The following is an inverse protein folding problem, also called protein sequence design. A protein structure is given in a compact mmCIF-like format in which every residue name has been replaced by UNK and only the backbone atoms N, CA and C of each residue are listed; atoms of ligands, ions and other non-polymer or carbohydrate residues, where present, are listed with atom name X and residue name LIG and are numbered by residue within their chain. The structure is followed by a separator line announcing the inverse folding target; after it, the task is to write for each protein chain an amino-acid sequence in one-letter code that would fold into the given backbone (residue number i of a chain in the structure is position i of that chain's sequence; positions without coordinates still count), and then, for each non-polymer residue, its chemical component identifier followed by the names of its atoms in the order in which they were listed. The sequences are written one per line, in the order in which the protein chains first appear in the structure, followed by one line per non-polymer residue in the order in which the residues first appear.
data_IF_146590131586
#
_entry.id   IF_146590131586
#
_cell.length_a   1.000
_cell.length_b   1.000
_cell.length_c   1.000
_cell.angle_alpha   90.00
_cell.angle_beta   90.00
_cell.angle_gamma   90.00
#
_symmetry.space_group_name_H-M   'P 1'
#
loop_
_entity.id
_entity.type
_entity.pdbx_description
1 polymer ?
#
# COMPACT_ATOMS: atom_id res chain seq x y z
N UNK A 1 -14.09 2.66 8.27
CA UNK A 1 -13.88 3.80 8.45
C UNK A 1 -13.35 4.82 8.08
N UNK A 2 -12.09 4.75 7.29
CA UNK A 2 -11.21 5.89 6.94
C UNK A 2 -11.94 5.90 5.62
N UNK A 3 -11.77 4.83 4.53
CA UNK A 3 -12.30 4.33 3.28
C UNK A 3 -13.41 5.92 3.02
N UNK A 4 -14.57 5.96 3.91
CA UNK A 4 -15.56 6.70 4.03
C UNK A 4 -15.55 7.67 4.16
N UNK A 5 -14.63 8.28 5.17
CA UNK A 5 -14.06 9.64 5.65
C UNK A 5 -13.47 10.04 4.12
N UNK A 6 -12.77 9.44 3.27
CA UNK A 6 -12.06 10.21 2.14
C UNK A 6 -13.26 10.43 1.40
N UNK A 7 -14.79 9.81 1.32
CA UNK A 7 -15.72 9.95 0.18
C UNK A 7 -16.56 11.21 0.34
N UNK A 8 -16.44 10.90 1.70
CA UNK A 8 -17.12 12.47 2.06
C UNK A 8 -16.36 13.74 2.52
N UNK A 9 -15.15 14.02 2.08
CA UNK A 9 -14.69 14.91 1.96
C UNK A 9 -14.22 15.09 0.24
N UNK A 10 -14.81 14.61 -0.79
CA UNK A 10 -14.31 14.41 -1.81
C UNK A 10 -15.31 15.54 -2.33
N UNK A 11 -15.78 16.19 -2.51
CA UNK A 11 -16.07 17.98 -2.43
C UNK A 11 -15.54 19.08 -2.00
N UNK A 12 -14.48 18.77 -1.16
CA UNK A 12 -13.37 19.59 -0.78
C UNK A 12 -12.28 19.08 -1.04
N UNK A 13 -11.75 18.62 -1.48
CA UNK A 13 -10.28 17.96 -2.15
C UNK A 13 -9.90 17.93 -2.94
N UNK A 14 -9.21 19.13 -3.73
CA UNK A 14 -8.59 19.24 -4.85
C UNK A 14 -7.13 18.68 -5.06
N UNK A 15 -7.40 17.71 -4.17
CA UNK A 15 -5.83 16.58 -3.30
C UNK A 15 -6.40 15.36 -3.07
N UNK A 16 -7.86 14.76 -3.57
CA UNK A 16 -7.77 13.61 -3.12
C UNK A 16 -7.12 12.39 -3.18
N UNK A 17 -5.88 12.54 -4.10
CA UNK A 17 -5.11 11.22 -4.76
C UNK A 17 -4.17 11.64 -2.74
N UNK A 18 -3.82 12.74 -2.63
CA UNK A 18 -2.40 13.03 -1.26
C UNK A 18 -3.38 12.14 0.07
N UNK A 19 -4.91 12.68 0.23
CA UNK A 19 -6.05 12.06 1.23
C UNK A 19 -5.82 10.48 1.39
N UNK A 20 -5.96 9.86 0.25
CA UNK A 20 -6.16 8.49 -0.24
C UNK A 20 -4.90 8.02 0.45
N UNK A 21 -3.62 8.60 -0.35
CA UNK A 21 -2.62 7.98 -0.11
C UNK A 21 -1.91 7.78 1.24
N UNK A 22 -2.31 9.03 2.28
CA UNK A 22 -2.08 9.57 3.49
C UNK A 22 -2.48 8.41 4.34
N UNK A 23 -4.19 8.09 4.16
CA UNK A 23 -4.86 7.23 5.14
C UNK A 23 -4.74 5.93 4.78
N UNK A 24 -4.46 5.21 3.73
CA UNK A 24 -4.80 4.44 3.29
C UNK A 24 -3.59 3.22 2.71
N UNK A 25 -2.97 4.04 2.08
CA UNK A 25 -1.37 3.87 1.58
C UNK A 25 -0.62 3.49 2.69
N UNK A 26 -0.78 4.35 3.90
CA UNK A 26 0.25 4.31 4.78
C UNK A 26 0.46 3.51 5.40
N UNK A 27 -1.49 3.03 6.09
CA UNK A 27 -1.55 1.89 7.04
C UNK A 27 -1.09 0.34 6.25
N UNK A 28 -1.32 0.45 4.47
CA UNK A 28 -1.22 -0.88 4.25
C UNK A 28 0.79 -1.04 4.33
N UNK A 29 0.90 0.27 3.79
CA UNK A 29 2.53 0.21 4.59
C UNK A 29 3.33 -0.22 5.12
N UNK A 30 2.77 0.17 6.58
CA UNK A 30 3.32 0.32 7.48
C UNK A 30 3.42 -1.28 8.04
N UNK A 31 2.23 -2.37 8.07
CA UNK A 31 2.43 -3.39 8.26
C UNK A 31 3.30 -4.11 6.78
N UNK A 32 2.97 -3.66 6.21
CA UNK A 32 3.93 -4.82 4.42
C UNK A 32 4.29 -5.92 4.25
N UNK A 33 5.77 -5.78 5.45
CA UNK A 33 6.18 -6.62 6.23
C UNK A 33 5.47 -8.04 6.60
N UNK A 34 4.76 -7.16 7.23
CA UNK A 34 4.38 -8.32 8.65
C UNK A 34 3.35 -9.19 7.41
N UNK A 35 2.85 -8.85 6.51
CA UNK A 35 1.85 -9.38 5.16
C UNK A 35 2.29 -10.69 4.77
N UNK A 36 3.72 -10.83 4.94
CA UNK A 36 4.47 -11.52 4.42
C UNK A 36 3.81 -12.94 5.17
N UNK A 37 3.38 -14.17 4.66
CA UNK A 37 2.80 -15.74 4.93
C UNK A 37 1.33 -15.29 5.84
N UNK A 38 1.17 -14.97 5.17
CA UNK A 38 -1.27 -14.72 5.44
C UNK A 38 -1.34 -15.35 4.70
N UNK A 39 -2.53 -15.89 4.68
CA UNK A 39 -3.54 -17.13 3.84
C UNK A 39 -3.78 -15.83 2.94
N UNK A 40 -3.96 -16.73 1.34
CA UNK A 40 -4.11 -15.82 0.53
C UNK A 40 -5.34 -14.86 0.72
N UNK A 41 -6.50 -15.54 1.53
CA UNK A 41 -7.49 -15.03 1.85
C UNK A 41 -7.69 -14.05 2.46
N UNK A 42 -6.80 -13.54 3.49
CA UNK A 42 -6.32 -12.21 3.95
C UNK A 42 -5.85 -11.03 3.24
N UNK A 43 -4.65 -11.79 2.33
CA UNK A 43 -4.07 -11.08 0.93
C UNK A 43 -5.11 -10.26 0.24
N UNK A 44 -6.10 -11.29 -0.56
CA UNK A 44 -7.01 -10.77 -1.10
C UNK A 44 -8.32 -9.77 -0.50
N UNK A 45 -8.70 -9.56 0.56
CA UNK A 45 -9.24 -8.17 1.11
C UNK A 45 -8.45 -7.16 1.39
N UNK A 46 -6.99 -7.42 1.97
CA UNK A 46 -6.05 -6.24 1.72
C UNK A 46 -6.27 -5.68 -0.08
N UNK A 47 -6.38 -5.90 -0.73
CA UNK A 47 -6.58 -5.95 -1.74
C UNK A 47 -7.31 -5.23 -2.80
N UNK A 48 -8.88 -5.74 -2.00
CA UNK A 48 -9.91 -5.34 -2.08
C UNK A 48 -10.17 -4.03 -1.54
N UNK A 49 -9.23 -3.67 -0.31
CA UNK A 49 -9.26 -1.97 0.44
C UNK A 49 -8.83 -1.57 -0.41
N UNK A 50 -7.32 -1.52 -0.89
CA UNK A 50 -6.38 -1.13 -2.01
C UNK A 50 -7.43 -0.67 -3.63
N UNK A 51 -8.16 -1.57 -4.35
CA UNK A 51 -8.87 -1.50 -4.77
C UNK A 51 -10.11 -0.88 -5.17
N UNK A 52 -10.58 -0.65 -3.13
CA UNK A 52 -11.53 0.55 -2.98
C UNK A 52 -10.61 2.18 -2.85
N UNK A 53 -9.60 2.29 -2.51
CA UNK A 53 -8.97 3.14 -2.36
C UNK A 53 -8.78 4.28 -3.69
N UNK A 54 -8.07 3.10 -4.39
CA UNK A 54 -7.59 3.40 -5.66
C UNK A 54 -9.40 4.15 -6.49
N UNK A 55 -10.10 3.73 -6.27
CA UNK A 55 -11.56 3.74 -6.97
C UNK A 55 -12.36 5.38 -6.16
N UNK A 56 -11.54 5.28 -4.75
CA UNK A 56 -12.35 6.61 -4.54
C UNK A 56 -11.36 7.76 -4.99
N UNK A 57 -10.37 7.57 -5.25
CA UNK A 57 -9.24 8.81 -6.02
C UNK A 57 -9.79 8.90 -7.34
N UNK A 58 -9.96 8.03 -8.63
CA UNK A 58 -10.20 8.11 -9.87
C UNK A 58 -11.48 7.85 -10.35
N UNK A 59 -12.21 7.33 -9.56
CA UNK A 59 -13.84 6.43 -10.02
C UNK A 59 -14.04 6.00 -10.73
N UNK A 60 -13.00 5.58 -11.77
CA UNK A 60 -13.21 4.73 -12.64
C UNK A 60 -12.19 3.13 -12.96
N UNK A 61 -12.09 2.88 -14.06
CA UNK A 61 -11.79 1.51 -14.36
C UNK A 61 -10.41 1.12 -13.22
N UNK A 62 -10.57 -0.10 -12.41
CA UNK A 62 -9.27 -0.31 -11.62
C UNK A 62 -8.06 -0.99 -11.77
N UNK A 63 -7.72 -1.29 -12.91
CA UNK A 63 -6.35 -1.54 -13.58
C UNK A 63 -5.84 -0.77 -14.21
N UNK A 64 -6.07 0.39 -15.42
CA UNK A 64 -5.14 0.96 -15.82
C UNK A 64 -4.86 2.16 -14.40
N UNK A 65 -5.60 2.52 -13.58
CA UNK A 65 -5.52 2.82 -12.48
C UNK A 65 -4.33 2.71 -11.30
N UNK A 66 -3.88 1.61 -10.94
CA UNK A 66 -2.85 1.15 -10.75
C UNK A 66 -1.27 1.39 -11.15
N UNK A 67 -1.52 1.25 -12.57
CA UNK A 67 -0.51 1.78 -13.03
C UNK A 67 -0.30 3.55 -12.60
N UNK A 68 -1.26 3.65 -13.23
CA UNK A 68 -0.85 5.49 -13.28
C UNK A 68 -0.87 6.04 -12.13
N UNK A 69 -1.45 5.22 -10.95
CA UNK A 69 -0.86 5.50 -9.35
C UNK A 69 0.47 5.41 -9.08
N UNK A 70 1.06 4.06 -9.72
CA UNK A 70 1.96 3.49 -9.73
C UNK A 70 2.27 2.95 -8.53
N UNK A 71 0.88 2.07 -7.91
CA UNK A 71 0.85 1.34 -7.08
C UNK A 71 0.83 -0.44 -7.36
N UNK A 72 1.73 -0.45 -7.05
CA UNK A 72 1.63 -2.67 -6.93
C UNK A 72 0.73 -3.17 -5.95
N UNK A 73 -0.13 -4.47 -6.63
CA UNK A 73 -0.87 -5.31 -6.04
C UNK A 73 -0.14 -5.52 -4.90
N UNK A 74 -0.83 -5.81 -3.64
CA UNK A 74 -0.55 -5.63 -2.25
C UNK A 74 0.47 -6.88 -2.13
N UNK A 75 0.27 -8.03 -2.86
CA UNK A 75 1.21 -9.72 -2.42
C UNK A 75 2.12 -9.03 -3.13
N UNK A 76 2.67 -8.49 -4.50
CA UNK A 76 3.57 -8.05 -5.17
C UNK A 76 4.43 -6.68 -3.95
N UNK A 77 3.56 -5.90 -3.61
CA UNK A 77 4.20 -4.77 -2.86
C UNK A 77 4.93 -6.00 -1.31
N UNK A 78 4.26 -6.40 -1.11
CA UNK A 78 4.78 -6.99 0.11
C UNK A 78 6.28 -8.00 -0.29
N UNK A 79 5.89 -9.13 -1.28
CA UNK A 79 7.40 -9.63 -1.76
C UNK A 79 8.77 -8.02 -2.01
N UNK A 80 8.29 -7.22 -2.59
CA UNK A 80 9.15 -6.24 -3.28
C UNK A 80 10.22 -5.79 -1.56
N UNK A 81 8.47 -5.52 -0.85
CA UNK A 81 9.75 -4.84 0.42
C UNK A 81 10.23 -5.85 0.99
N UNK A 82 10.32 -7.17 1.39
CA UNK A 82 11.11 -8.45 1.80
C UNK A 82 12.73 -8.50 0.83
N UNK A 83 12.35 -8.16 -0.18
CA UNK A 83 13.72 -7.98 -1.14
C UNK A 83 14.14 -6.90 -0.79
N UNK A 84 13.99 -5.68 -0.59
CA UNK A 84 14.41 -4.66 -0.32
C UNK A 84 14.97 -5.06 1.33
N UNK A 85 14.33 -5.20 1.91
CA UNK A 85 15.00 -5.45 3.23
C UNK A 85 16.24 -6.26 3.38
N UNK A 86 16.40 -7.81 3.02
CA UNK A 86 17.22 -8.29 2.56
C UNK A 86 18.07 -7.79 2.02
N UNK A 87 18.08 -7.17 0.66
CA UNK A 87 19.35 -6.56 -0.05
C UNK A 87 19.85 -5.19 1.46
N UNK A 88 19.08 -4.68 1.98
CA UNK A 88 19.39 -2.94 2.45
C UNK A 88 20.63 -4.16 3.61
N UNK A 89 19.85 -5.39 4.53
CA UNK A 89 20.63 -5.57 4.83
C UNK A 89 22.08 -6.38 5.04
N UNK A 90 21.84 -7.30 3.60
CA UNK A 90 23.07 -7.60 2.91
C UNK A 90 24.34 -6.46 2.54
N UNK A 91 23.89 -5.80 2.33
CA UNK A 91 25.10 -4.41 1.99
C UNK A 91 25.59 -3.17 2.71
N UNK A 92 24.52 -3.36 4.57
CA UNK A 92 25.17 -2.94 5.54
C UNK A 92 24.08 -1.37 5.28
N UNK A 93 22.89 -1.25 4.43
CA UNK A 93 22.48 0.05 4.04
C UNK A 93 21.05 -0.20 4.62
N UNK A 94 20.82 -1.32 5.68
CA UNK A 94 19.55 -1.74 7.12
C UNK A 94 20.09 -0.68 8.29
N UNK A 95 18.95 -0.86 8.87
CA UNK A 95 18.80 -0.25 10.28
C UNK A 95 19.93 -0.68 11.12
N UNK A 96 20.58 -0.16 12.15
CA UNK A 96 21.26 -1.16 13.15
C UNK A 96 20.93 -2.36 13.54
N UNK A 97 19.47 -2.50 13.52
CA UNK A 97 18.82 -3.77 14.54
C UNK A 97 18.62 -4.66 13.24
N UNK A 98 18.94 -4.61 11.72
CA UNK A 98 19.34 -5.72 10.68
C UNK A 98 20.32 -5.44 10.17
N UNK A 99 21.46 -5.23 11.23
CA UNK A 99 23.08 -5.45 10.44
C UNK A 99 23.32 -6.56 11.32
N UNK A 100 24.44 -7.86 10.60
CA UNK A 100 24.86 -8.26 11.13
C UNK A 100 25.88 -7.73 12.26
N UNK A 101 25.99 -8.44 13.50
CA UNK A 101 27.17 -7.61 14.49
C UNK A 101 28.39 -8.26 13.99
#
# INVERSE_FOLDING_TARGET
AQVRLVHQLRPYLDREALVTHALVTSRLDYCNALYMGLPLKSIRRLQLVQNAAARAVVGTHISPILRELHWLPVGLRTQFKVLVFTFKALYGLGTDYLRDR
#
